data_IF_315459841933
#
_entry.id   IF_315459841933
#
_cell.length_a   1.000
_cell.length_b   1.000
_cell.length_c   1.000
_cell.angle_alpha   90.00
_cell.angle_beta   90.00
_cell.angle_gamma   90.00
#
_symmetry.space_group_name_H-M   'P 1'
#
loop_
_entity.id
_entity.type
_entity.pdbx_description
1 polymer ?
#
# COMPACT_ATOMS: atom_id res chain seq x y z
N UNK A 1 25.66 7.10 -28.52
CA UNK A 1 24.87 7.94 -27.38
C UNK A 1 24.17 7.35 -26.65
N UNK A 2 23.94 7.56 -25.69
CA UNK A 2 22.90 6.50 -24.51
C UNK A 2 21.79 7.23 -24.06
N UNK A 3 20.46 6.18 -24.59
CA UNK A 3 19.46 6.82 -24.69
C UNK A 3 18.77 7.10 -23.59
N UNK A 4 18.59 7.68 -22.68
CA UNK A 4 18.02 8.44 -21.49
C UNK A 4 16.67 9.63 -21.60
N UNK A 5 16.24 9.63 -20.49
CA UNK A 5 15.04 10.22 -20.30
C UNK A 5 15.42 11.70 -20.67
N UNK A 6 16.43 12.37 -20.26
CA UNK A 6 16.88 13.14 -20.14
C UNK A 6 17.40 13.93 -22.06
N UNK A 7 17.83 12.82 -22.05
CA UNK A 7 17.92 12.87 -24.00
C UNK A 7 16.71 12.71 -25.05
N UNK A 8 15.65 12.50 -24.43
CA UNK A 8 14.49 11.90 -25.27
C UNK A 8 14.00 13.77 -25.67
N UNK A 9 13.60 13.85 -26.93
CA UNK A 9 13.27 14.79 -27.79
C UNK A 9 12.01 14.55 -28.42
N UNK A 10 11.27 15.33 -27.93
CA UNK A 10 9.78 15.00 -27.54
C UNK A 10 8.86 16.01 -28.37
N UNK A 11 8.12 16.05 -29.24
CA UNK A 11 7.17 17.38 -29.75
C UNK A 11 6.40 16.78 -30.13
N UNK A 12 5.05 17.81 -30.76
CA UNK A 12 4.12 17.45 -31.47
C UNK A 12 4.17 18.62 -32.77
N UNK A 13 3.66 17.56 -33.95
CA UNK A 13 4.57 18.49 -35.13
C UNK A 13 3.48 17.81 -35.92
N UNK A 14 2.86 18.65 -37.06
CA UNK A 14 2.60 18.10 -38.95
C UNK A 14 3.46 18.63 -40.15
N UNK A 15 4.73 18.86 -39.47
CA UNK A 15 5.99 18.93 -40.66
C UNK A 15 6.63 17.34 -40.64
N UNK A 16 6.08 16.94 -41.94
CA UNK A 16 7.02 15.99 -42.38
C UNK A 16 8.30 15.70 -42.23
N UNK A 17 9.08 16.18 -42.62
CA UNK A 17 10.44 16.51 -42.44
C UNK A 17 11.35 16.40 -41.23
N UNK A 18 10.33 16.80 -39.91
CA UNK A 18 10.55 17.17 -38.73
C UNK A 18 10.22 15.52 -37.99
N UNK A 19 9.48 14.82 -38.64
CA UNK A 19 8.80 13.22 -38.56
C UNK A 19 9.44 11.97 -38.79
N UNK A 20 10.38 12.35 -39.68
CA UNK A 20 11.25 11.04 -40.46
C UNK A 20 11.99 11.11 -39.66
N UNK A 21 12.23 9.54 -39.29
CA UNK A 21 13.26 8.52 -38.55
C UNK A 21 13.14 9.07 -37.49
N UNK A 22 11.76 9.63 -36.30
CA UNK A 22 11.05 9.53 -35.05
C UNK A 22 10.24 8.30 -35.12
N UNK A 23 9.88 7.79 -33.99
CA UNK A 23 9.41 7.27 -33.33
C UNK A 23 7.84 7.62 -33.44
N UNK A 24 6.36 7.28 -33.14
CA UNK A 24 5.40 7.91 -32.85
C UNK A 24 5.24 7.30 -31.21
N UNK A 25 5.10 8.75 -30.33
CA UNK A 25 5.08 9.04 -28.80
C UNK A 25 4.10 8.47 -28.20
N UNK A 26 2.90 8.56 -29.22
CA UNK A 26 1.11 8.20 -28.62
C UNK A 26 0.78 7.78 -30.03
N UNK A 27 -0.59 6.48 -29.81
CA UNK A 27 -1.59 5.99 -31.40
C UNK A 27 -1.89 7.30 -31.65
N UNK A 28 -2.06 7.53 -33.13
CA UNK A 28 -2.78 8.24 -33.64
C UNK A 28 -3.89 7.72 -34.26
N UNK A 29 -5.35 8.42 -33.37
CA UNK A 29 -6.06 8.54 -33.30
C UNK A 29 -6.98 8.98 -34.86
N UNK A 30 -8.18 8.45 -35.74
CA UNK A 30 -8.78 9.36 -35.81
C UNK A 30 -9.91 9.72 -34.89
N UNK A 31 -10.86 10.41 -34.92
CA UNK A 31 -11.55 10.96 -33.76
C UNK A 31 -12.69 11.77 -35.00
N UNK A 32 -14.02 11.06 -34.84
CA UNK A 32 -15.25 12.05 -35.20
C UNK A 32 -16.78 11.53 -34.34
N UNK A 33 -17.59 12.50 -34.21
CA UNK A 33 -18.70 13.08 -33.40
C UNK A 33 -19.70 12.05 -34.74
N UNK A 34 -20.83 11.30 -33.78
CA UNK A 34 -22.00 10.55 -34.51
C UNK A 34 -23.02 11.07 -33.82
N UNK A 35 -24.01 11.93 -34.36
CA UNK A 35 -25.10 11.96 -33.54
C UNK A 35 -26.36 11.13 -34.05
N UNK A 36 -26.80 10.84 -32.66
CA UNK A 36 -27.99 9.72 -32.49
C UNK A 36 -29.16 10.68 -32.00
N UNK A 37 -31.04 10.66 -32.59
CA UNK A 37 -31.81 10.60 -31.77
C UNK A 37 -32.45 9.86 -31.54
N UNK A 38 -32.46 10.05 -30.08
CA UNK A 38 -33.33 9.41 -29.37
C UNK A 38 -34.83 9.05 -29.60
N UNK A 39 -35.57 8.07 -30.35
CA UNK A 39 -36.76 8.07 -30.95
C UNK A 39 -37.93 8.12 -29.26
N UNK A 40 -37.71 8.38 -28.15
CA UNK A 40 -38.39 8.13 -27.56
C UNK A 40 -38.43 9.60 -26.44
N UNK A 41 -37.15 10.42 -26.85
CA UNK A 41 -37.54 11.63 -25.97
C UNK A 41 -36.89 12.39 -26.95
N UNK A 42 -36.43 12.63 -28.11
CA UNK A 42 -36.02 13.59 -29.23
C UNK A 42 -34.90 14.09 -29.16
N UNK A 43 -34.44 13.64 -27.60
CA UNK A 43 -32.65 14.59 -27.70
C UNK A 43 -31.74 13.75 -28.30
N UNK A 44 -31.40 14.90 -29.00
CA UNK A 44 -29.77 14.49 -29.64
C UNK A 44 -28.36 13.48 -29.12
N UNK A 45 -28.34 12.80 -29.08
CA UNK A 45 -26.95 12.37 -28.67
C UNK A 45 -25.59 12.22 -29.38
N UNK A 46 -24.67 12.99 -28.99
CA UNK A 46 -23.68 12.71 -29.76
C UNK A 46 -22.57 11.80 -28.85
N UNK A 47 -21.81 10.49 -29.80
CA UNK A 47 -21.23 9.98 -29.72
C UNK A 47 -19.60 10.31 -30.24
N UNK A 48 -18.65 10.02 -29.44
CA UNK A 48 -17.30 10.26 -30.15
C UNK A 48 -16.69 8.80 -30.46
N UNK A 49 -16.55 8.30 -31.44
CA UNK A 49 -15.81 7.36 -32.49
C UNK A 49 -14.46 7.71 -32.49
N UNK A 50 -13.66 6.58 -32.21
CA UNK A 50 -12.00 6.86 -32.24
C UNK A 50 -11.84 5.36 -32.95
N UNK A 51 -10.86 5.25 -34.09
CA UNK A 51 -10.90 4.52 -35.12
C UNK A 51 -8.41 5.11 -34.99
N UNK A 52 -7.73 3.99 -34.74
CA UNK A 52 -6.28 3.24 -34.50
C UNK A 52 -5.96 3.40 -36.03
N UNK A 53 -5.52 4.25 -36.41
CA UNK A 53 -4.83 4.37 -37.38
C UNK A 53 -3.01 4.40 -37.25
N UNK A 54 -2.77 4.38 -36.53
CA UNK A 54 -1.22 4.13 -36.58
C UNK A 54 -0.82 3.81 -34.05
N UNK A 55 0.08 2.28 -34.75
CA UNK A 55 0.34 2.34 -33.00
C UNK A 55 1.53 2.84 -32.38
N UNK A 56 1.15 3.40 -31.48
CA UNK A 56 2.56 4.10 -30.45
C UNK A 56 3.74 3.56 -30.98
N UNK A 57 4.98 3.65 -30.90
CA UNK A 57 5.85 3.04 -30.96
C UNK A 57 6.97 2.81 -32.38
N UNK A 58 5.47 2.87 -33.61
CA UNK A 58 5.76 2.88 -34.97
C UNK A 58 6.87 4.14 -35.62
N UNK A 59 8.23 3.45 -35.93
CA UNK A 59 8.85 4.44 -36.85
C UNK A 59 8.14 4.99 -37.69
N UNK A 60 8.66 6.04 -37.98
CA UNK A 60 8.21 6.71 -39.11
C UNK A 60 9.26 6.76 -40.16
N UNK A 61 9.86 5.70 -41.20
CA UNK A 61 10.06 5.69 -42.36
C UNK A 61 9.12 6.37 -43.12
N UNK A 62 9.86 6.31 -44.64
CA UNK A 62 9.32 7.44 -45.97
C UNK A 62 8.03 6.40 -45.33
N UNK A 63 7.35 5.42 -45.98
CA UNK A 63 6.19 4.69 -46.19
C UNK A 63 4.68 4.91 -45.19
N UNK A 64 5.37 5.06 -43.85
CA UNK A 64 4.85 5.49 -42.21
C UNK A 64 4.65 6.95 -43.19
N UNK A 65 5.60 7.79 -43.32
CA UNK A 65 5.07 9.27 -43.75
C UNK A 65 4.05 9.57 -44.47
N UNK A 66 4.21 8.66 -45.84
CA UNK A 66 3.73 9.04 -47.00
C UNK A 66 2.32 8.68 -46.40
N UNK A 67 1.93 7.64 -45.62
CA UNK A 67 0.74 7.36 -44.89
C UNK A 67 -0.01 8.51 -44.36
N UNK A 68 0.79 9.12 -42.81
CA UNK A 68 0.97 10.03 -42.37
C UNK A 68 -0.02 11.04 -43.21
N UNK A 69 0.75 11.61 -43.79
CA UNK A 69 0.63 12.51 -45.01
C UNK A 69 -0.85 12.55 -45.42
N UNK A 70 -0.73 11.28 -45.98
CA UNK A 70 -2.12 11.07 -46.59
C UNK A 70 -3.59 11.31 -45.75
N UNK A 71 -3.14 10.74 -44.44
CA UNK A 71 -4.71 10.75 -43.32
C UNK A 71 -4.81 12.23 -42.95
N UNK A 72 -3.38 13.39 -43.09
CA UNK A 72 -3.44 14.53 -42.98
C UNK A 72 -4.25 15.40 -43.62
N UNK A 73 -3.76 15.20 -45.00
CA UNK A 73 -4.75 15.93 -46.12
C UNK A 73 -6.36 15.36 -46.16
N UNK A 74 -6.65 14.44 -45.64
CA UNK A 74 -7.97 14.01 -45.52
C UNK A 74 -8.52 13.88 -44.37
N UNK A 75 -8.14 15.31 -43.29
CA UNK A 75 -8.45 15.69 -42.21
C UNK A 75 -8.71 14.57 -41.18
N UNK A 76 -8.14 13.55 -41.28
CA UNK A 76 -8.40 12.24 -40.41
C UNK A 76 -7.15 12.66 -39.29
N UNK A 77 -6.35 13.19 -39.19
CA UNK A 77 -5.57 13.65 -38.12
C UNK A 77 -5.34 15.38 -38.75
N UNK A 78 -4.53 15.90 -37.36
CA UNK A 78 -3.75 17.54 -37.51
C UNK A 78 -2.75 16.98 -36.90
N UNK A 79 -2.31 16.63 -36.32
CA UNK A 79 -0.51 16.74 -36.05
C UNK A 79 -0.71 14.97 -35.27
N UNK A 80 0.88 14.78 -34.63
CA UNK A 80 1.34 13.47 -34.63
C UNK A 80 2.29 13.98 -33.39
N UNK A 81 2.09 13.76 -32.26
CA UNK A 81 3.40 13.22 -31.60
C UNK A 81 4.81 11.81 -31.77
N UNK A 82 5.58 12.85 -31.80
CA UNK A 82 6.90 12.23 -32.23
C UNK A 82 7.70 11.94 -31.22
N UNK A 83 8.78 11.10 -30.94
CA UNK A 83 10.11 10.83 -30.21
C UNK A 83 11.08 10.55 -30.82
N UNK A 84 12.74 10.91 -30.29
CA UNK A 84 13.73 10.71 -30.86
C UNK A 84 14.09 8.99 -30.34
N UNK A 85 13.49 8.53 -29.26
CA UNK A 85 12.87 7.38 -28.58
C UNK A 85 12.44 6.70 -28.52
N UNK A 86 12.39 5.15 -28.80
CA UNK A 86 11.16 4.59 -28.44
C UNK A 86 10.71 3.98 -27.52
N UNK A 87 10.19 4.61 -26.52
CA UNK A 87 9.37 4.39 -25.42
C UNK A 87 8.05 3.86 -25.13
N UNK A 88 8.31 2.41 -25.05
CA UNK A 88 6.66 0.98 -25.40
C UNK A 88 6.21 1.27 -23.92
N UNK A 89 7.02 0.25 -23.17
CA UNK A 89 6.51 0.89 -21.90
C UNK A 89 6.53 2.01 -20.87
N UNK A 90 5.13 0.85 -20.32
CA UNK A 90 4.56 1.88 -18.81
C UNK A 90 4.51 1.40 -17.71
N UNK A 91 4.58 2.65 -16.79
CA UNK A 91 4.41 1.65 -15.34
C UNK A 91 3.13 1.98 -15.22
N UNK A 92 2.07 0.52 -14.30
CA UNK A 92 0.81 0.60 -14.45
C UNK A 92 1.17 1.46 -12.72
N UNK A 93 -0.27 2.49 -12.62
CA UNK A 93 -0.66 2.81 -11.32
C UNK A 93 -0.90 1.64 -9.99
N UNK A 94 -0.40 1.87 -9.14
CA UNK A 94 -0.91 0.94 -8.06
C UNK A 94 -1.40 2.05 -7.23
N UNK A 95 -3.08 1.40 -6.47
CA UNK A 95 -3.57 2.21 -5.71
C UNK A 95 -3.33 1.80 -3.99
N UNK A 96 -3.17 0.10 -3.86
CA UNK A 96 -3.18 -0.22 -3.01
C UNK A 96 -2.21 -0.23 -2.04
N UNK A 97 -2.28 0.46 -0.64
CA UNK A 97 -1.20 -0.03 0.39
C UNK A 97 -0.54 -0.88 0.64
N UNK A 98 0.56 -1.43 0.57
CA UNK A 98 1.29 -2.67 0.80
C UNK A 98 2.18 -2.62 1.83
N UNK A 99 2.98 -2.98 3.01
CA UNK A 99 4.28 -3.32 3.60
C UNK A 99 5.21 -3.17 2.93
N UNK A 100 6.11 -2.09 3.58
CA UNK A 100 7.73 -1.69 2.83
C UNK A 100 8.36 -1.36 3.96
N UNK A 101 9.74 -2.22 3.64
CA UNK A 101 10.65 -2.11 4.60
C UNK A 101 11.40 -1.30 3.93
N UNK A 102 12.09 -0.10 4.67
CA UNK A 102 13.14 0.69 4.12
C UNK A 102 14.16 1.09 5.25
N UNK A 103 15.65 1.26 5.02
CA UNK A 103 16.41 1.87 5.51
C UNK A 103 16.73 2.89 5.57
N UNK A 104 17.48 3.89 6.12
CA UNK A 104 18.16 4.99 6.06
C UNK A 104 19.09 5.25 7.05
N UNK A 105 20.31 5.60 6.72
CA UNK A 105 21.03 6.36 7.68
C UNK A 105 21.10 7.65 8.18
N UNK A 106 21.15 7.60 9.43
CA UNK A 106 20.85 8.91 9.91
C UNK A 106 22.08 9.19 11.34
N UNK A 107 22.75 10.54 11.12
CA UNK A 107 23.72 10.82 11.92
C UNK A 107 24.69 9.65 12.27
N UNK A 108 25.05 8.52 10.70
CA UNK A 108 26.08 7.92 10.54
C UNK A 108 25.52 6.19 11.14
N UNK A 109 24.33 6.60 11.53
CA UNK A 109 23.72 4.82 12.35
C UNK A 109 22.95 4.55 11.15
N UNK A 110 22.85 3.56 10.54
CA UNK A 110 21.43 2.15 9.68
C UNK A 110 20.10 1.71 10.90
N UNK A 111 19.33 2.69 10.39
CA UNK A 111 18.13 2.60 10.62
C UNK A 111 16.96 2.09 9.82
N UNK A 112 16.47 0.65 10.24
CA UNK A 112 15.01 -0.13 9.44
C UNK A 112 13.47 0.40 9.82
N UNK A 113 12.82 1.16 9.16
CA UNK A 113 11.96 1.30 9.14
C UNK A 113 10.62 0.63 8.52
N UNK A 114 9.43 0.32 8.95
CA UNK A 114 8.81 -0.51 8.25
C UNK A 114 7.47 0.49 8.20
N UNK A 115 7.07 0.55 7.04
CA UNK A 115 5.28 1.62 6.74
C UNK A 115 4.79 0.98 5.71
N UNK A 116 3.45 1.77 4.94
CA UNK A 116 2.61 1.43 4.38
C UNK A 116 3.04 2.34 3.04
N UNK A 117 3.20 1.90 1.74
CA UNK A 117 2.95 2.66 0.62
C UNK A 117 2.42 1.95 -0.47
N UNK A 118 2.08 3.12 -1.48
CA UNK A 118 1.64 2.71 -2.84
C UNK A 118 2.57 1.89 -3.62
N UNK A 119 3.67 2.34 -3.48
CA UNK A 119 4.87 2.13 -4.46
C UNK A 119 6.26 2.55 -3.91
N UNK A 120 7.25 2.23 -4.39
CA UNK A 120 8.53 2.65 -4.18
C UNK A 120 8.87 4.34 -4.15
N UNK A 121 8.74 4.65 -5.07
CA UNK A 121 8.59 6.52 -5.31
C UNK A 121 7.82 6.83 -3.84
N UNK A 122 6.65 6.59 -3.42
CA UNK A 122 5.90 6.90 -2.46
C UNK A 122 6.14 6.67 -1.11
N UNK A 123 6.97 5.60 -1.04
CA UNK A 123 7.21 5.18 0.44
C UNK A 123 8.71 5.56 0.35
N UNK A 124 9.63 6.06 -0.44
CA UNK A 124 10.57 7.30 -0.27
C UNK A 124 10.03 8.13 0.21
N UNK A 125 8.73 8.94 -0.37
CA UNK A 125 8.36 10.60 -0.02
C UNK A 125 8.30 9.98 1.30
N UNK A 126 7.30 9.09 1.96
CA UNK A 126 6.83 8.99 3.18
C UNK A 126 7.67 9.03 3.98
N UNK A 127 9.17 8.07 3.81
CA UNK A 127 9.99 7.94 4.51
C UNK A 127 10.67 9.56 4.42
N UNK A 128 10.94 10.01 3.82
CA UNK A 128 11.91 11.43 3.90
C UNK A 128 11.32 12.21 5.04
N UNK A 129 9.58 12.75 4.45
CA UNK A 129 8.82 13.42 5.49
C UNK A 129 9.16 12.88 6.62
N UNK A 130 8.87 11.83 7.16
CA UNK A 130 8.94 11.28 8.74
C UNK A 130 10.41 11.58 9.43
N UNK A 131 11.48 11.45 8.56
CA UNK A 131 12.52 11.75 9.00
C UNK A 131 13.14 12.77 9.20
N UNK A 132 12.45 14.05 8.35
CA UNK A 132 12.32 14.89 8.44
C UNK A 132 11.65 15.97 9.83
N UNK A 133 10.34 15.26 10.39
CA UNK A 133 10.13 15.17 11.42
C UNK A 133 10.48 14.96 12.43
N UNK A 134 10.60 14.18 12.45
CA UNK A 134 11.08 13.35 13.67
C UNK A 134 12.41 13.29 13.85
N UNK A 135 13.82 13.59 13.75
CA UNK A 135 15.19 13.47 13.31
C UNK A 135 15.98 14.90 13.20
N UNK A 136 17.19 15.38 13.79
CA UNK A 136 17.64 16.61 13.77
C UNK A 136 18.87 16.74 12.67
N UNK A 137 19.56 14.90 12.67
CA UNK A 137 20.54 14.97 11.79
C UNK A 137 19.97 14.70 10.32
N UNK A 138 21.27 14.66 9.22
CA UNK A 138 21.06 15.08 8.18
C UNK A 138 21.11 13.27 7.96
N UNK A 139 20.31 12.62 6.71
CA UNK A 139 19.77 11.31 6.69
C UNK A 139 20.11 10.90 4.95
N UNK A 140 20.23 9.96 4.46
CA UNK A 140 20.59 9.21 3.89
C UNK A 140 19.82 7.95 3.47
N UNK A 141 18.56 8.15 1.96
CA UNK A 141 17.95 6.55 1.93
C UNK A 141 18.83 5.31 1.56
N UNK A 142 19.41 4.26 2.10
CA UNK A 142 20.04 3.43 1.30
C UNK A 142 18.99 2.33 0.89
N UNK A 143 17.53 1.91 1.47
CA UNK A 143 17.75 0.80 0.75
C UNK A 143 15.52 1.06 1.29
N UNK A 144 15.13 0.19 0.28
CA UNK A 144 13.43 0.35 0.07
C UNK A 144 13.17 -0.95 -0.71
N UNK A 145 12.02 -1.59 -0.57
CA UNK A 145 11.94 -2.84 -0.57
C UNK A 145 10.55 -3.21 -0.40
N UNK A 146 9.47 -3.53 -0.72
CA UNK A 146 8.00 -4.57 -1.07
C UNK A 146 8.26 -5.70 0.16
N UNK A 147 7.62 -5.66 1.16
CA UNK A 147 8.16 -6.59 2.28
C UNK A 147 6.71 -7.57 2.34
N UNK A 148 6.51 -8.91 2.38
CA UNK A 148 5.80 -9.77 2.06
C UNK A 148 4.59 -9.70 2.80
N UNK A 149 3.34 -9.85 2.06
CA UNK A 149 1.95 -9.32 2.65
C UNK A 149 1.84 -9.39 3.81
N UNK A 150 1.86 -8.62 4.72
CA UNK A 150 1.30 -8.75 6.25
C UNK A 150 0.54 -7.79 6.44
N UNK A 151 -0.22 -7.94 7.63
CA UNK A 151 -0.77 -7.17 8.69
C UNK A 151 0.33 -6.89 9.40
N UNK A 152 0.12 -5.18 10.03
CA UNK A 152 1.49 -4.56 11.04
C UNK A 152 0.60 -4.33 12.02
N UNK A 153 0.83 -4.89 13.32
CA UNK A 153 -0.01 -4.46 14.73
C UNK A 153 1.10 -3.75 15.49
N UNK A 154 0.60 -2.67 16.08
CA UNK A 154 1.60 -2.14 17.14
C UNK A 154 0.72 -2.25 18.39
N UNK A 155 1.34 -2.57 19.05
CA UNK A 155 0.88 -2.67 21.03
C UNK A 155 1.04 -1.40 21.80
N UNK A 156 -0.44 -0.86 21.63
CA UNK A 156 -0.40 0.46 22.13
C UNK A 156 -0.46 0.25 23.69
N UNK A 157 -1.11 -0.66 24.04
CA UNK A 157 -1.06 -1.13 25.65
C UNK A 157 0.21 -0.89 26.24
N UNK A 158 0.19 -0.13 27.27
CA UNK A 158 1.41 -0.18 28.12
C UNK A 158 1.95 -1.74 28.96
N UNK A 159 3.05 -1.97 28.62
CA UNK A 159 3.60 -2.99 29.96
C UNK A 159 3.18 -3.09 30.73
N UNK A 160 1.84 -3.70 31.60
CA UNK A 160 1.75 -4.04 32.92
C UNK A 160 2.54 -5.44 33.02
N UNK A 161 3.62 -5.52 33.55
CA UNK A 161 3.84 -6.75 34.50
C UNK A 161 2.26 -7.57 34.49
N UNK A 162 2.09 -8.84 34.16
CA UNK A 162 1.30 -9.46 34.41
C UNK A 162 2.08 -9.69 36.63
N UNK A 163 1.15 -9.07 37.30
CA UNK A 163 1.71 -8.75 38.65
C UNK A 163 1.43 -10.75 39.50
N UNK A 164 2.33 -11.29 39.96
CA UNK A 164 1.44 -12.26 40.68
C UNK A 164 0.18 -12.41 41.33
N UNK A 165 -0.13 -10.56 41.73
CA UNK A 165 -2.01 -10.85 42.64
C UNK A 165 -2.67 -10.43 41.09
N UNK A 166 -2.51 -10.19 40.11
CA UNK A 166 -3.19 -10.29 39.27
C UNK A 166 -3.47 -11.63 38.72
N UNK A 167 -2.33 -12.85 38.70
CA UNK A 167 -2.26 -14.05 38.32
C UNK A 167 -3.32 -14.99 39.59
N UNK A 168 -2.96 -14.40 40.80
CA UNK A 168 -3.53 -15.37 42.32
C UNK A 168 -5.16 -14.80 41.87
N UNK A 169 -5.51 -13.33 41.71
CA UNK A 169 -7.50 -12.99 41.43
C UNK A 169 -7.05 -14.35 40.53
N UNK A 170 -6.85 -14.08 39.03
CA UNK A 170 -7.22 -14.79 38.29
C UNK A 170 -7.71 -16.82 38.47
N UNK A 171 -6.39 -16.95 39.46
CA UNK A 171 -6.52 -18.15 39.84
C UNK A 171 -7.63 -18.74 41.25
N UNK A 172 -8.27 -17.18 41.34
CA UNK A 172 -9.49 -17.49 42.95
C UNK A 172 -8.50 -17.83 44.05
N UNK A 173 -6.89 -17.33 43.69
CA UNK A 173 -6.17 -17.60 45.48
C UNK A 173 -6.31 -16.60 46.32
N UNK A 174 -7.00 -14.87 45.87
CA UNK A 174 -6.93 -13.90 46.87
C UNK A 174 -8.43 -13.31 46.53
N UNK A 175 -8.67 -12.99 47.58
CA UNK A 175 -9.91 -11.73 47.33
C UNK A 175 -9.84 -10.75 46.70
N UNK A 176 -10.83 -10.36 46.31
CA UNK A 176 -11.12 -9.08 45.85
C UNK A 176 -10.96 -8.01 46.18
N UNK A 177 -11.11 -7.75 48.13
CA UNK A 177 -10.29 -6.99 48.55
C UNK A 177 -9.13 -6.78 48.84
N UNK A 178 -8.19 -8.15 48.92
CA UNK A 178 -6.90 -7.90 48.95
C UNK A 178 -5.80 -7.73 47.61
N UNK A 179 -6.56 -8.19 46.46
CA UNK A 179 -6.00 -7.49 45.54
C UNK A 179 -6.34 -5.68 45.03
N UNK A 180 -7.18 -5.36 45.68
CA UNK A 180 -7.51 -3.53 45.88
C UNK A 180 -6.61 -3.32 46.78
N UNK A 181 -6.19 -3.63 47.55
CA UNK A 181 -5.54 -3.39 48.75
C UNK A 181 -3.63 -3.42 48.35
N UNK A 182 -2.99 -4.41 47.70
CA UNK A 182 -2.17 -4.48 46.95
C UNK A 182 -2.25 -3.78 45.35
N UNK A 183 -3.18 -3.03 44.97
CA UNK A 183 -3.36 -1.99 43.75
C UNK A 183 -3.28 -0.84 43.83
N UNK A 184 -3.22 -0.36 45.71
CA UNK A 184 -3.10 0.66 45.84
C UNK A 184 -1.50 1.10 46.47
N UNK A 185 -0.70 -0.20 46.92
CA UNK A 185 0.66 0.14 47.49
C UNK A 185 1.57 0.50 46.37
N UNK A 186 0.96 0.04 44.55
CA UNK A 186 1.83 -0.23 43.43
C UNK A 186 2.58 0.99 42.80
N UNK A 187 0.70 1.70 43.00
CA UNK A 187 0.61 3.07 42.14
C UNK A 187 1.08 4.40 42.81
N UNK A 188 2.26 4.21 44.12
CA UNK A 188 3.14 4.86 44.60
C UNK A 188 4.83 4.94 44.10
N UNK A 189 5.25 4.18 42.72
CA UNK A 189 6.35 4.06 42.82
C UNK A 189 6.10 4.74 41.00
N UNK A 190 6.65 6.02 40.86
CA UNK A 190 6.81 6.83 40.03
C UNK A 190 8.31 5.93 39.07
N UNK A 191 8.17 5.33 38.25
CA UNK A 191 9.21 4.99 37.23
C UNK A 191 9.47 5.47 36.08
N UNK A 192 10.24 6.17 36.01
CA UNK A 192 11.66 6.46 35.36
C UNK A 192 11.32 5.62 33.60
N UNK A 193 10.21 6.00 32.38
CA UNK A 193 10.07 5.51 31.09
C UNK A 193 11.45 4.70 31.10
N UNK A 194 10.88 3.73 31.50
CA UNK A 194 12.15 2.60 30.43
C UNK A 194 12.38 2.72 29.22
N UNK A 195 13.12 2.32 28.23
CA UNK A 195 13.35 2.50 26.85
C UNK A 195 12.84 1.43 26.53
N UNK A 196 11.86 1.79 25.57
CA UNK A 196 10.93 0.88 24.75
C UNK A 196 11.53 -0.15 24.11
N UNK A 197 12.04 -1.33 25.08
CA UNK A 197 11.95 -2.99 23.94
C UNK A 197 11.33 -3.45 23.64
N UNK A 198 10.60 -2.83 23.10
CA UNK A 198 9.40 -3.51 22.08
C UNK A 198 10.40 -4.09 21.00
N UNK A 199 10.20 -5.55 20.24
CA UNK A 199 10.42 -5.63 18.76
C UNK A 199 9.36 -5.95 18.51
N UNK A 200 10.07 -6.33 16.79
CA UNK A 200 8.65 -6.71 15.76
C UNK A 200 9.44 -8.23 15.44
N UNK A 201 8.06 -8.66 15.84
CA UNK A 201 7.91 -10.51 15.41
C UNK A 201 7.48 -10.74 14.18
N UNK A 202 7.75 -11.26 13.08
CA UNK A 202 7.23 -11.83 12.04
C UNK A 202 7.06 -13.10 12.52
N UNK A 203 5.25 -13.17 12.69
CA UNK A 203 4.69 -14.03 13.18
C UNK A 203 3.41 -14.89 11.81
N UNK A 204 3.98 -16.21 10.99
CA UNK A 204 3.22 -17.01 11.03
C UNK A 204 1.52 -17.34 11.42
N UNK A 205 0.70 -16.65 11.00
CA UNK A 205 -0.16 -17.98 12.03
C UNK A 205 -1.62 -18.38 10.85
N UNK A 206 -1.98 -20.01 11.14
CA UNK A 206 -2.53 -20.43 10.32
C UNK A 206 -4.00 -20.02 11.51
N UNK A 207 -4.91 -19.71 10.67
CA UNK A 207 -6.24 -19.38 10.82
C UNK A 207 -7.06 -19.75 10.69
N UNK A 208 -8.04 -20.61 11.50
CA UNK A 208 -9.00 -21.59 11.16
C UNK A 208 -10.10 -20.96 11.06
N UNK A 209 -11.49 -20.89 10.46
CA UNK A 209 -12.77 -20.41 10.52
C UNK A 209 -13.34 -21.91 10.62
N UNK A 210 -14.26 -21.84 11.66
CA UNK A 210 -15.23 -22.33 11.80
C UNK A 210 -16.60 -22.46 11.46
N UNK A 211 -17.34 -23.01 10.14
CA UNK A 211 -19.00 -22.46 9.88
C UNK A 211 -19.67 -23.71 9.88
N UNK A 212 -19.75 -24.49 10.75
CA UNK A 212 -20.50 -25.52 10.77
C UNK A 212 -19.89 -26.53 10.65
N UNK A 213 -20.47 -27.56 9.68
CA UNK A 213 -19.23 -28.86 9.25
C UNK A 213 -17.63 -28.37 8.51
N UNK A 214 -18.24 -27.15 7.48
CA UNK A 214 -16.93 -26.62 6.97
C UNK A 214 -15.44 -25.94 7.60
N UNK A 215 -14.24 -26.32 7.60
CA UNK A 215 -13.11 -25.53 8.05
C UNK A 215 -12.76 -25.19 7.27
N UNK A 216 -12.55 -24.15 7.11
CA UNK A 216 -11.42 -23.07 5.88
C UNK A 216 -10.23 -22.71 6.90
N UNK A 217 -9.15 -23.14 5.97
CA UNK A 217 -7.70 -22.73 6.77
C UNK A 217 -7.40 -21.98 6.07
N UNK A 218 -6.81 -20.76 6.97
CA UNK A 218 -5.94 -20.19 6.03
C UNK A 218 -4.77 -19.31 6.89
N UNK A 219 -3.32 -19.45 6.17
CA UNK A 219 -2.13 -18.66 6.73
C UNK A 219 -2.18 -17.58 6.35
N UNK A 220 -1.81 -16.91 7.65
CA UNK A 220 -1.20 -14.91 7.23
C UNK A 220 0.13 -14.42 8.24
N UNK A 221 0.64 -13.83 7.47
CA UNK A 221 1.66 -13.20 7.79
C UNK A 221 1.22 -11.94 9.10
N UNK A 222 1.26 -11.77 9.98
CA UNK A 222 1.74 -10.99 10.64
C UNK A 222 2.78 -10.26 11.08
N UNK A 223 3.15 -9.10 11.19
CA UNK A 223 4.30 -8.46 11.85
C UNK A 223 3.80 -7.48 12.79
N UNK A 224 4.61 -7.81 14.51
CA UNK A 224 3.42 -7.74 15.39
C UNK A 224 4.71 -6.53 16.64
N UNK A 225 4.52 -5.43 16.67
CA UNK A 225 5.88 -4.41 17.77
C UNK A 225 5.05 -4.74 19.14
N UNK A 226 5.84 -5.45 19.88
CA UNK A 226 5.33 -5.84 21.40
C UNK A 226 6.63 -6.62 21.59
N UNK A 227 6.39 -6.69 23.43
CA UNK A 227 7.64 -7.28 23.80
C UNK A 227 7.99 -8.77 23.60
N UNK A 228 6.89 -9.27 23.93
CA UNK A 228 6.83 -11.12 23.33
C UNK A 228 5.98 -12.01 22.62
N UNK A 229 6.03 -12.87 22.21
CA UNK A 229 5.24 -13.68 21.13
C UNK A 229 3.57 -14.05 21.85
N UNK A 230 3.92 -14.32 22.99
CA UNK A 230 2.31 -14.72 23.74
C UNK A 230 1.92 -13.53 23.54
N UNK A 231 2.03 -12.33 23.71
CA UNK A 231 1.34 -11.18 23.96
C UNK A 231 1.06 -10.81 22.04
N UNK A 232 2.02 -11.02 21.13
CA UNK A 232 1.33 -10.52 19.77
C UNK A 232 0.55 -11.73 19.38
N UNK A 233 0.57 -13.20 19.79
CA UNK A 233 -0.64 -13.96 19.64
C UNK A 233 -2.28 -12.67 20.21
N UNK A 234 -2.08 -12.72 21.64
CA UNK A 234 -3.40 -11.95 22.23
C UNK A 234 -3.43 -10.76 20.88
N UNK A 235 -3.04 -10.15 20.42
CA UNK A 235 -2.88 -8.55 19.51
C UNK A 235 -3.51 -9.78 18.25
N UNK A 236 -3.28 -10.42 17.88
CA UNK A 236 -3.31 -11.16 16.74
C UNK A 236 -4.76 -11.45 16.51
N UNK A 237 -5.36 -12.49 17.92
CA UNK A 237 -6.49 -12.91 17.89
C UNK A 237 -7.86 -11.83 18.33
N UNK A 238 -7.31 -10.79 19.35
CA UNK A 238 -7.92 -9.85 19.04
C UNK A 238 -8.53 -8.85 17.78
N UNK A 239 -7.50 -8.60 16.88
CA UNK A 239 -7.81 -7.76 16.02
C UNK A 239 -8.76 -8.93 15.07
N UNK A 240 -8.25 -10.14 14.97
CA UNK A 240 -9.08 -10.95 13.92
C UNK A 240 -10.60 -10.59 14.38
N UNK A 241 -10.74 -10.73 15.66
CA UNK A 241 -12.47 -10.59 16.47
C UNK A 241 -12.90 -9.00 15.84
N UNK A 242 -12.27 -8.15 16.01
CA UNK A 242 -12.59 -7.04 15.66
C UNK A 242 -12.64 -6.78 14.51
N UNK A 243 -12.50 -7.31 13.34
CA UNK A 243 -12.13 -7.19 11.97
C UNK A 243 -13.44 -7.94 12.30
N UNK A 244 -14.34 -9.16 12.17
CA UNK A 244 -15.26 -9.99 12.27
C UNK A 244 -16.60 -9.22 12.53
N UNK A 245 -16.22 -8.17 13.88
CA UNK A 245 -17.22 -7.71 14.36
C UNK A 245 -17.61 -6.01 13.20
N UNK A 246 -16.70 -5.84 12.82
CA UNK A 246 -16.47 -4.81 11.81
C UNK A 246 -17.10 -5.42 10.38
N UNK A 247 -17.08 -6.44 9.80
CA UNK A 247 -17.68 -7.57 9.04
C UNK A 247 -18.77 -7.27 9.10
N UNK A 248 -19.63 -8.01 10.77
CA UNK A 248 -20.76 -8.46 11.11
C UNK A 248 -22.04 -6.58 10.94
N UNK A 249 -21.24 -5.67 11.29
CA UNK A 249 -21.90 -4.20 11.48
C UNK A 249 -21.71 -4.14 9.97
N UNK A 250 -20.76 -4.14 8.95
CA UNK A 250 -20.97 -3.49 7.44
C UNK A 250 -22.21 -4.17 6.69
N UNK A 251 -22.50 -5.55 7.27
CA UNK A 251 -23.17 -6.53 6.38
C UNK A 251 -24.98 -6.12 6.71
N UNK A 252 -24.59 -5.97 8.13
CA UNK A 252 -25.93 -5.34 8.71
C UNK A 252 -26.33 -4.34 8.00
N UNK A 253 -25.88 -3.37 7.80
CA UNK A 253 -25.90 -1.75 7.08
C UNK A 253 -26.34 -1.83 5.56
N UNK A 254 -25.60 -3.48 4.86
CA UNK A 254 -26.38 -3.88 3.11
C UNK A 254 -27.15 -4.54 3.46
N UNK A 255 -28.08 -4.46 4.70
CA UNK A 255 -29.78 -5.91 4.97
C UNK A 255 -28.80 -7.39 4.63
N UNK A 256 -27.72 -7.38 5.01
CA UNK A 256 -27.21 -8.87 4.55
C UNK A 256 -27.02 -9.71 5.93
N UNK A 257 -27.43 -10.93 6.14
CA UNK A 257 -27.53 -11.55 7.40
C UNK A 257 -25.97 -11.95 7.03
N UNK A 258 -25.41 -11.93 8.16
CA UNK A 258 -23.79 -12.22 9.14
C UNK A 258 -23.79 -12.88 10.36
N UNK A 259 -23.14 -14.19 9.97
CA UNK A 259 -22.88 -15.75 10.77
C UNK A 259 -21.95 -15.15 11.00
N UNK A 260 -21.89 -14.89 12.53
CA UNK A 260 -20.20 -15.18 13.32
C UNK A 260 -19.59 -16.77 13.12
N UNK A 261 -17.84 -16.43 12.55
CA UNK A 261 -17.63 -18.05 12.54
C UNK A 261 -16.81 -18.25 14.28
N UNK A 262 -16.20 -19.29 14.48
CA UNK A 262 -15.34 -19.37 15.53
C UNK A 262 -14.26 -19.26 15.14
N UNK A 263 -13.57 -18.07 15.43
CA UNK A 263 -11.98 -18.34 14.43
C UNK A 263 -10.90 -18.79 15.84
N UNK A 264 -10.08 -19.80 15.38
CA UNK A 264 -9.12 -20.94 15.70
C UNK A 264 -7.57 -20.05 15.31
N UNK A 265 -6.81 -19.45 15.96
CA UNK A 265 -5.53 -18.65 15.65
C UNK A 265 -4.32 -20.47 16.50
N UNK A 266 -3.39 -20.36 15.24
CA UNK A 266 -1.91 -21.04 15.93
C UNK A 266 -1.05 -20.61 15.25
N UNK A 267 0.15 -20.50 15.90
CA UNK A 267 1.16 -19.85 15.37
C UNK A 267 2.11 -21.22 14.49
N UNK A 268 2.54 -20.81 13.28
CA UNK A 268 3.40 -22.28 13.00
C UNK A 268 4.77 -21.70 12.93
N UNK A 269 5.04 -20.01 13.07
CA UNK A 269 6.51 -19.56 13.13
C UNK A 269 6.50 -18.36 13.62
N UNK A 270 7.62 -18.02 14.52
CA UNK A 270 7.41 -16.24 15.18
C UNK A 270 9.25 -15.64 14.79
N UNK A 271 9.22 -15.00 14.40
CA UNK A 271 11.01 -14.85 14.17
C UNK A 271 11.07 -12.95 14.38
N UNK A 272 11.97 -12.85 15.32
CA UNK A 272 12.10 -11.46 15.31
C UNK A 272 13.08 -10.75 14.00
N UNK A 273 12.36 -9.14 13.75
CA UNK A 273 13.15 -8.66 12.71
C UNK A 273 13.88 -7.69 12.75
N UNK A 274 15.15 -7.42 12.71
CA UNK A 274 15.63 -6.12 13.14
C UNK A 274 15.03 -4.88 12.33
N UNK A 275 13.71 -4.48 12.83
CA UNK A 275 13.04 -3.51 12.34
C UNK A 275 13.32 -2.63 13.55
N UNK A 276 13.53 -1.08 13.42
CA UNK A 276 13.70 -0.15 14.38
C UNK A 276 12.63 0.59 15.01
N UNK A 277 12.21 1.38 13.93
CA UNK A 277 10.23 1.74 14.25
C UNK A 277 9.06 1.36 12.96
N UNK A 278 8.07 1.80 13.16
CA UNK A 278 6.69 1.66 12.50
C UNK A 278 6.52 2.73 12.05
N UNK A 279 5.85 3.46 10.92
CA UNK A 279 5.56 4.72 10.73
C UNK A 279 3.83 4.18 10.49
N UNK A 280 3.22 5.35 10.99
CA UNK A 280 1.71 5.07 11.64
C UNK A 280 0.89 4.94 10.27
N UNK A 281 -0.24 4.11 9.86
CA UNK A 281 -0.88 3.64 8.49
C UNK A 281 -1.56 5.05 8.18
N UNK A 282 -2.15 5.71 9.36
CA UNK A 282 -2.38 6.74 9.42
C UNK A 282 -1.74 8.14 8.69
N UNK A 283 -0.45 8.41 8.82
CA UNK A 283 0.67 9.06 8.17
C UNK A 283 1.00 8.55 6.54
N UNK A 284 1.22 7.25 6.34
CA UNK A 284 1.22 6.93 4.95
C UNK A 284 0.02 7.03 4.41
N UNK A 285 -1.47 6.95 4.93
CA UNK A 285 -2.56 7.34 4.22
C UNK A 285 -3.06 9.00 3.40
N UNK A 286 -1.67 9.72 4.32
CA UNK A 286 -2.08 10.78 3.81
C UNK A 286 -1.40 11.58 2.58
N UNK A 287 -0.55 10.22 2.07
CA UNK A 287 0.31 10.30 0.42
C UNK A 287 -0.67 9.38 -0.14
N UNK A 288 -1.81 8.79 0.11
CA UNK A 288 -2.65 7.97 -1.40
C UNK A 288 -3.43 9.16 -1.65
N UNK A 289 -2.57 9.94 -3.38
CA UNK A 289 -2.93 10.46 -4.01
C UNK A 289 -4.46 9.52 -4.98
#
# INVERSE_FOLDING_TARGET
MIETRKTEIRYVTSDPKKMLNMYLAKRVLKTWEESFIDEDTGETVTIERNEILFDRGTLIDQDILAKIRFSMEADGIREVEVSNQNRLAFENENNVLYPHIAQAEIGGKKSKFLLYATGLENACLILKDYIELNYLFGFTLTMVKEFDSCVILTDTLKERKVDDASIAYLKEEITTEEYLDKMDEENQEDEESKPDERKFYQIETKITFMNGENEDERVQTFVVNTFNVDRAMMLITHYLKNKEEECEKQAKEKGHEFRKREIHTAIESAKPIPVGRFIPKEFSMAYME
#
